data_IF_849612040237
#
_entry.id   IF_849612040237
#
_cell.length_a   1.000
_cell.length_b   1.000
_cell.length_c   1.000
_cell.angle_alpha   90.00
_cell.angle_beta   90.00
_cell.angle_gamma   90.00
#
_symmetry.space_group_name_H-M   'P 1'
#
loop_
_entity.id
_entity.type
_entity.pdbx_description
1 polymer ?
#
# COMPACT_ATOMS: atom_id res chain seq x y z
N UNK A 1 7.98 4.35 -9.17
CA UNK A 1 7.55 3.28 -9.46
C UNK A 1 7.95 1.83 -9.79
N UNK A 2 8.07 0.70 -9.02
CA UNK A 2 8.53 -0.39 -9.12
C UNK A 2 8.00 -1.67 -9.77
N UNK A 3 8.53 -2.19 -10.53
CA UNK A 3 8.31 -3.00 -11.82
C UNK A 3 7.73 -4.56 -10.38
N UNK A 4 7.02 -5.15 -10.15
CA UNK A 4 6.89 -6.50 -9.72
C UNK A 4 6.29 -6.27 -8.50
N UNK A 5 4.76 -5.46 -8.95
CA UNK A 5 4.21 -5.45 -7.92
C UNK A 5 3.72 -6.60 -6.89
N UNK A 6 4.11 -6.67 -5.52
CA UNK A 6 3.98 -7.98 -4.48
C UNK A 6 2.40 -7.61 -3.56
N UNK A 7 1.21 -9.15 -3.73
CA UNK A 7 -0.03 -8.87 -3.75
C UNK A 7 0.02 -10.37 -2.84
N UNK A 8 -1.11 -10.01 -1.90
CA UNK A 8 -1.50 -11.16 -1.24
C UNK A 8 -3.01 -11.19 -0.61
N UNK A 9 -3.72 -11.89 -0.71
CA UNK A 9 -5.14 -12.20 0.21
C UNK A 9 -5.25 -11.09 1.40
N UNK A 10 -6.32 -10.89 1.58
CA UNK A 10 -6.68 -10.20 2.71
C UNK A 10 -6.18 -11.43 4.11
N UNK A 11 -6.59 -12.55 4.30
CA UNK A 11 -5.91 -13.66 5.10
C UNK A 11 -5.07 -14.05 5.50
N UNK A 12 -4.00 -13.39 4.74
CA UNK A 12 -3.00 -13.78 4.92
C UNK A 12 -2.20 -13.10 6.45
N UNK A 13 -1.54 -14.17 6.90
CA UNK A 13 -0.81 -13.92 8.21
C UNK A 13 0.31 -12.82 8.23
N UNK A 14 0.43 -11.68 9.04
CA UNK A 14 1.66 -10.59 9.58
C UNK A 14 2.47 -11.67 9.61
N UNK A 15 3.06 -12.44 9.51
CA UNK A 15 4.86 -13.57 9.75
C UNK A 15 5.05 -13.42 8.47
N UNK A 16 3.41 -14.17 7.05
CA UNK A 16 3.80 -14.57 6.22
C UNK A 16 4.26 -12.89 5.40
N UNK A 17 3.30 -12.08 5.80
CA UNK A 17 3.80 -10.76 5.22
C UNK A 17 5.38 -10.52 5.05
N UNK A 18 6.01 -10.51 6.48
CA UNK A 18 7.01 -10.22 6.73
C UNK A 18 8.23 -11.02 5.99
N UNK A 19 7.55 -12.07 5.76
CA UNK A 19 8.65 -13.21 4.75
C UNK A 19 8.65 -12.54 3.10
N UNK A 20 7.44 -12.20 2.65
CA UNK A 20 7.14 -11.41 1.80
C UNK A 20 8.22 -10.51 1.50
N UNK A 21 7.99 -9.22 2.05
CA UNK A 21 8.63 -8.10 2.30
C UNK A 21 9.97 -8.36 2.49
N UNK A 22 10.68 -9.23 3.37
CA UNK A 22 12.05 -9.82 2.99
C UNK A 22 12.76 -10.56 2.31
N UNK A 23 11.67 -11.10 1.60
CA UNK A 23 12.28 -12.22 0.29
C UNK A 23 12.51 -11.18 -0.89
N UNK A 24 11.58 -10.21 -0.76
CA UNK A 24 11.42 -9.25 -2.00
C UNK A 24 12.22 -8.36 -1.53
N UNK A 25 12.64 -7.83 -1.11
CA UNK A 25 13.03 -6.51 -0.66
C UNK A 25 12.26 -5.37 -0.42
N UNK A 26 10.88 -5.75 -0.48
CA UNK A 26 9.84 -4.28 -0.85
C UNK A 26 9.21 -3.99 0.62
N UNK A 27 9.08 -2.32 0.54
CA UNK A 27 8.63 -1.70 1.51
C UNK A 27 7.05 -2.03 2.40
N UNK A 28 6.15 -2.42 1.11
CA UNK A 28 5.20 -2.49 1.18
C UNK A 28 3.99 -3.89 0.27
N UNK A 29 3.36 -4.08 0.50
CA UNK A 29 2.52 -5.48 -0.10
C UNK A 29 1.17 -5.01 -0.46
N UNK A 30 0.15 -4.80 -1.97
CA UNK A 30 -1.00 -4.43 -1.79
C UNK A 30 -1.97 -5.93 -1.69
N UNK A 31 -3.01 -5.43 -0.72
CA UNK A 31 -3.97 -6.33 0.02
C UNK A 31 -4.82 -6.77 -0.87
N UNK A 32 -5.86 -7.83 -1.09
CA UNK A 32 -6.73 -8.00 -2.25
C UNK A 32 -7.90 -8.66 -0.97
N UNK A 33 -8.88 -7.93 -1.08
CA UNK A 33 -10.31 -8.16 -0.59
C UNK A 33 -10.46 -7.50 0.83
N UNK A 34 -10.18 -6.20 1.15
CA UNK A 34 -10.44 -5.70 2.38
C UNK A 34 -11.23 -5.18 2.53
N UNK A 35 -11.90 -4.81 3.69
CA UNK A 35 -13.12 -4.58 3.50
C UNK A 35 -13.62 -2.72 2.93
N UNK A 36 -14.53 -2.96 2.79
CA UNK A 36 -15.10 -1.67 2.00
C UNK A 36 -15.17 -0.29 2.58
N UNK A 37 -14.40 0.67 2.52
CA UNK A 37 -14.34 1.99 2.74
C UNK A 37 -15.58 2.99 2.01
N UNK A 38 -15.85 2.76 0.56
CA UNK A 38 -16.44 3.62 -0.47
C UNK A 38 -17.75 3.00 -0.62
N UNK A 39 -18.30 1.75 -0.44
CA UNK A 39 -19.91 1.35 -0.29
C UNK A 39 -19.83 -0.23 -1.30
N UNK A 40 -18.73 -0.37 -1.77
CA UNK A 40 -18.16 -1.22 -2.56
C UNK A 40 -18.71 -2.52 -1.20
N UNK A 41 -19.04 -3.89 -2.64
CA UNK A 41 -19.38 -4.72 -1.17
C UNK A 41 -18.16 -5.75 -1.02
N UNK A 42 -18.40 -6.05 0.68
CA UNK A 42 -16.92 -6.25 1.31
C UNK A 42 -15.78 -7.96 0.22
N UNK A 43 -14.84 -7.12 0.83
CA UNK A 43 -13.91 -8.01 -0.07
C UNK A 43 -14.08 -7.55 -1.34
N UNK A 44 -14.03 -6.23 -1.95
CA UNK A 44 -14.06 -5.75 -3.30
C UNK A 44 -12.78 -5.31 -3.48
N UNK A 45 -12.61 -4.57 -2.85
CA UNK A 45 -11.58 -3.47 -2.28
C UNK A 45 -9.87 -3.69 -2.11
N UNK A 46 -9.15 -3.13 -2.59
CA UNK A 46 -7.47 -3.55 -2.48
C UNK A 46 -7.22 -2.15 -0.91
N UNK A 47 -6.11 -3.04 -0.68
CA UNK A 47 -5.67 -2.20 0.06
C UNK A 47 -4.17 -1.99 0.16
N UNK A 48 -3.38 -1.94 1.51
CA UNK A 48 -2.02 -1.90 1.35
C UNK A 48 -1.30 -2.13 3.13
N UNK A 49 -0.26 -2.89 2.82
CA UNK A 49 0.38 -3.19 4.51
C UNK A 49 1.76 -2.29 3.97
N UNK A 50 1.69 -1.78 4.65
CA UNK A 50 3.84 -1.03 4.84
C UNK A 50 4.60 -1.50 5.78
N UNK A 51 5.66 -1.33 5.64
CA UNK A 51 7.00 -1.82 6.99
C UNK A 51 6.29 -0.99 8.05
N UNK A 52 5.86 0.12 7.83
CA UNK A 52 5.30 0.60 9.36
C UNK A 52 4.12 0.55 9.76
N UNK A 53 3.42 -0.23 9.21
CA UNK A 53 2.20 -1.17 9.68
C UNK A 53 2.27 -2.72 10.26
N UNK A 54 3.57 -2.95 9.79
CA UNK A 54 4.58 -4.07 10.44
C UNK A 54 5.01 -3.90 11.48
N UNK A 55 5.30 -2.80 12.01
CA UNK A 55 6.26 -2.30 12.80
C UNK A 55 5.34 -2.14 14.04
N UNK A 56 4.14 -1.34 13.49
CA UNK A 56 3.52 -0.77 14.64
C UNK A 56 2.49 -2.50 15.02
N UNK A 57 2.39 -3.51 14.36
CA UNK A 57 1.83 -4.67 15.01
C UNK A 57 2.85 -5.35 15.44
N UNK A 58 3.90 -5.17 15.68
CA UNK A 58 5.22 -6.17 16.11
C UNK A 58 5.29 -5.38 17.58
N UNK A 59 5.00 -4.12 17.29
CA UNK A 59 5.00 -3.12 18.89
C UNK A 59 4.13 -3.38 19.72
N UNK A 60 2.98 -4.06 19.08
CA UNK A 60 1.87 -4.28 20.11
C UNK A 60 1.40 -5.70 20.21
N UNK A 61 2.43 -6.20 19.94
CA UNK A 61 2.10 -7.96 19.49
C UNK A 61 0.69 -8.22 19.01
N UNK A 62 0.62 -7.96 17.61
CA UNK A 62 -0.39 -8.44 17.27
C UNK A 62 0.26 -9.25 15.99
N UNK A 63 0.76 -10.12 15.94
CA UNK A 63 1.88 -11.23 15.78
C UNK A 63 0.71 -12.32 14.90
N UNK A 64 -0.55 -12.35 15.13
CA UNK A 64 -1.69 -12.92 14.69
C UNK A 64 -2.68 -12.39 13.70
N UNK A 65 -2.39 -10.53 13.47
CA UNK A 65 -3.15 -10.62 12.84
C UNK A 65 -3.20 -10.82 11.18
N UNK A 66 -4.28 -10.64 10.73
CA UNK A 66 -4.20 -10.39 9.17
C UNK A 66 -3.43 -9.43 8.08
N UNK A 67 -3.11 -9.62 7.06
CA UNK A 67 -3.26 -8.45 6.10
C UNK A 67 -4.32 -7.66 5.99
N UNK A 68 -5.58 -8.16 6.25
CA UNK A 68 -7.06 -7.25 5.79
C UNK A 68 -6.71 -6.60 6.94
N UNK A 69 -6.87 -7.12 8.57
CA UNK A 69 -6.71 -6.02 9.40
C UNK A 69 -5.29 -4.87 9.66
N UNK A 70 -4.24 -5.39 8.95
CA UNK A 70 -3.21 -4.37 9.13
C UNK A 70 -3.30 -3.61 7.75
N UNK A 71 -3.76 -3.77 6.58
CA UNK A 71 -4.27 -2.53 5.63
C UNK A 71 -5.51 -1.58 6.02
N UNK A 72 -6.49 -2.29 6.81
CA UNK A 72 -7.56 -1.53 7.97
C UNK A 72 -8.76 -0.77 6.90
N UNK A 73 -7.97 0.65 7.38
CA UNK A 73 -8.63 1.66 6.42
C UNK A 73 -7.44 2.57 5.95
N UNK A 74 -7.55 2.90 5.24
CA UNK A 74 -6.26 3.95 4.52
C UNK A 74 -5.52 3.53 3.67
N UNK A 75 -5.77 3.17 2.52
CA UNK A 75 -5.16 3.08 1.26
C UNK A 75 -5.73 3.96 0.80
N UNK A 76 -4.16 4.85 0.11
CA UNK A 76 -5.14 6.03 -0.69
C UNK A 76 -4.53 5.94 -1.89
N UNK A 77 -5.65 6.13 -3.03
CA UNK A 77 -5.62 5.20 -4.18
C UNK A 77 -5.03 6.71 -5.22
N UNK A 78 -4.20 6.53 -6.39
CA UNK A 78 -4.46 7.73 -6.71
C UNK A 78 -4.47 6.91 -8.69
N UNK A 79 -4.58 7.86 -9.51
CA UNK A 79 -4.88 7.69 -10.94
C UNK A 79 -4.15 7.59 -11.58
N UNK A 80 -3.11 6.64 -12.47
CA UNK A 80 -1.83 6.52 -13.19
C UNK A 80 -1.54 7.71 -14.01
N UNK A 81 -2.73 8.63 -14.76
CA UNK A 81 -2.31 9.14 -15.19
C UNK A 81 -2.52 10.91 -14.45
N UNK A 82 -1.80 10.70 -13.18
CA UNK A 82 -2.21 11.93 -12.38
C UNK A 82 -0.30 11.92 -11.92
N UNK A 83 -0.10 13.78 -12.12
CA UNK A 83 1.12 14.38 -12.30
C UNK A 83 1.64 14.02 -10.74
N UNK A 84 3.24 13.86 -10.68
CA UNK A 84 3.83 13.95 -9.58
C UNK A 84 3.46 14.61 -8.60
N UNK A 85 2.93 16.14 -8.52
CA UNK A 85 2.52 16.80 -7.52
C UNK A 85 1.04 16.22 -6.81
N UNK A 86 0.56 15.46 -7.76
CA UNK A 86 -0.93 15.43 -7.25
C UNK A 86 -0.52 14.14 -6.02
N UNK A 87 0.58 13.23 -6.34
CA UNK A 87 0.84 12.06 -5.81
C UNK A 87 1.23 12.87 -4.28
N UNK A 88 2.21 13.89 -4.30
CA UNK A 88 2.84 14.71 -3.19
C UNK A 88 1.73 15.31 -2.28
N UNK A 89 1.05 15.86 -2.65
CA UNK A 89 -0.02 16.53 -2.18
C UNK A 89 -1.11 15.23 -1.30
N UNK A 90 -1.40 13.69 -2.00
CA UNK A 90 -2.16 13.04 -1.33
C UNK A 90 -1.24 12.58 -0.08
N UNK A 91 -0.12 12.58 -0.57
CA UNK A 91 1.10 12.01 0.56
C UNK A 91 0.88 12.93 1.56
N UNK A 92 0.70 14.06 1.39
CA UNK A 92 0.87 14.51 2.84
C UNK A 92 -0.06 15.18 3.48
N UNK A 93 -1.66 15.28 2.52
CA UNK A 93 -2.51 15.27 3.01
C UNK A 93 -3.15 14.00 3.77
N UNK A 94 -2.46 13.04 3.80
CA UNK A 94 -3.05 11.37 4.58
C UNK A 94 -2.21 11.23 5.22
N UNK A 95 -0.83 11.95 5.87
CA UNK A 95 0.32 11.66 5.86
C UNK A 95 0.75 10.09 6.07
N UNK A 96 0.65 9.92 4.75
CA UNK A 96 1.12 8.22 4.61
C UNK A 96 2.45 8.43 3.10
N UNK A 97 3.03 7.02 3.77
CA UNK A 97 3.98 6.75 3.12
C UNK A 97 4.17 5.73 1.62
N UNK A 98 2.92 5.67 1.23
CA UNK A 98 2.71 4.89 -0.06
C UNK A 98 1.43 5.34 -0.37
N UNK A 99 1.33 4.98 -1.95
CA UNK A 99 -0.02 5.40 -2.50
C UNK A 99 -0.30 4.10 -3.44
N UNK A 100 -1.26 3.89 -3.71
CA UNK A 100 -1.78 2.61 -4.29
C UNK A 100 -2.31 3.18 -5.82
N UNK A 101 -1.16 2.75 -6.95
CA UNK A 101 -1.86 3.59 -7.94
C UNK A 101 -2.82 2.62 -8.91
N UNK A 102 -3.81 2.94 -9.18
CA UNK A 102 -4.59 2.69 -9.40
C UNK A 102 -6.34 3.39 -9.92
N UNK A 103 -7.28 2.82 -10.80
CA UNK A 103 -8.18 3.72 -11.41
C UNK A 103 -9.38 3.40 -10.63
N UNK A 104 -9.17 3.09 -9.73
CA UNK A 104 -10.74 2.87 -8.64
C UNK A 104 -10.06 1.67 -7.75
N UNK A 105 -10.73 1.94 -5.94
CA UNK A 105 -10.24 0.70 -5.20
C UNK A 105 -10.62 -0.12 -5.14
N UNK A 106 -11.61 -1.37 -6.29
CA UNK A 106 -12.17 -2.03 -6.68
C UNK A 106 -10.84 -2.83 -7.99
N UNK A 107 -10.45 -1.87 -8.66
CA UNK A 107 -9.78 -2.24 -9.51
C UNK A 107 -7.94 -2.87 -9.09
N UNK A 108 -7.93 -3.51 -10.10
CA UNK A 108 -6.34 -4.07 -9.29
C UNK A 108 -5.51 -3.16 -9.85
N UNK A 109 -4.62 -2.92 -8.73
CA UNK A 109 -3.58 -1.99 -8.76
C UNK A 109 -2.25 -2.11 -9.92
N UNK A 110 -1.85 -0.83 -10.32
CA UNK A 110 -0.88 -1.40 -11.50
C UNK A 110 0.23 -0.77 -10.63
N UNK A 111 0.71 -0.31 -9.74
CA UNK A 111 1.62 -0.14 -8.96
C UNK A 111 1.51 0.81 -7.31
N UNK A 112 2.79 1.20 -7.04
CA UNK A 112 2.87 1.69 -5.46
C UNK A 112 4.02 3.05 -5.55
N UNK A 113 3.46 3.95 -5.25
CA UNK A 113 4.31 5.06 -5.42
C UNK A 113 4.70 5.42 -3.82
N UNK A 114 5.90 5.65 -3.05
CA UNK A 114 6.36 5.76 -2.13
C UNK A 114 7.17 6.73 -2.36
N UNK A 115 7.41 7.48 -0.64
CA UNK A 115 7.94 8.74 -0.19
C UNK A 115 9.53 8.70 -1.08
N UNK A 116 9.70 7.70 -0.80
CA UNK A 116 11.05 7.26 -1.93
C UNK A 116 10.67 7.71 -3.16
N UNK A 117 10.14 7.53 -3.79
CA UNK A 117 9.72 7.73 -5.61
C UNK A 117 10.36 8.69 -5.42
N UNK A 118 9.44 10.28 -4.76
CA UNK A 118 9.48 10.99 -5.03
C UNK A 118 10.92 12.08 -4.84
N UNK A 119 11.58 11.42 -3.91
CA UNK A 119 12.75 11.69 -3.29
C UNK A 119 13.75 11.42 -4.57
N UNK A 120 13.44 10.15 -5.34
CA UNK A 120 14.31 10.00 -6.48
C UNK A 120 14.32 11.26 -7.08
N UNK A 121 12.84 11.38 -7.91
CA UNK A 121 12.60 12.26 -8.40
C UNK A 121 12.98 13.78 -8.32
N UNK A 122 12.72 14.06 -7.05
CA UNK A 122 13.27 15.43 -6.32
C UNK A 122 14.85 15.84 -6.58
N UNK A 123 15.69 14.75 -6.52
CA UNK A 123 17.06 14.57 -6.20
C UNK A 123 17.91 14.66 -8.01
N UNK A 124 17.12 13.77 -8.93
CA UNK A 124 17.66 13.98 -10.00
C UNK A 124 17.13 14.49 -11.22
N UNK A 125 15.32 15.10 -10.57
CA UNK A 125 14.91 16.26 -11.26
C UNK A 125 14.14 15.74 -12.66
N UNK A 126 13.91 14.51 -12.38
CA UNK A 126 13.14 13.97 -13.61
C UNK A 126 11.92 13.55 -13.10
N UNK A 127 11.29 13.03 -14.17
CA UNK A 127 9.78 12.53 -14.26
C UNK A 127 9.65 10.93 -15.14
#
# INVERSE_FOLDING_TARGET
MRPGLISCPAYTGVLAIAEMMASYHVHAVVVEGVASETGAPPGQEWGIVSDIDLARAAAQGQLQATAGELAGMGAIFIDPGQPLKRAAELMSEHRVSHLVVSTAPTARPVGIISTLDLAVVLAWGRD
#
